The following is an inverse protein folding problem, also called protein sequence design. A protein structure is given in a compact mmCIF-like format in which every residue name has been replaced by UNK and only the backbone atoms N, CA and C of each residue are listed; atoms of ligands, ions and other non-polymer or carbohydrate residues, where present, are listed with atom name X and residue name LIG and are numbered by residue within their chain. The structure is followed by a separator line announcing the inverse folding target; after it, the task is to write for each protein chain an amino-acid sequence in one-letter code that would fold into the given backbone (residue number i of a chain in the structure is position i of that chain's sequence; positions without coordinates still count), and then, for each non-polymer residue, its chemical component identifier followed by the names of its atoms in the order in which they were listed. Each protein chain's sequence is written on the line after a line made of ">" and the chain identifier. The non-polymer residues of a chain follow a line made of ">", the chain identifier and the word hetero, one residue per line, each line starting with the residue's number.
data_IF_334846389258
#
_entry.id   IF_334846389258
#
_cell.length_a   1.000
_cell.length_b   1.000
_cell.length_c   1.000
_cell.angle_alpha   90.00
_cell.angle_beta   90.00
_cell.angle_gamma   90.00
#
_symmetry.space_group_name_H-M   'P 1'
#
loop_
_entity.id
_entity.type
_entity.pdbx_description
1 polymer ?
#
# COMPACT_ATOMS: atom_id res chain seq x y z
N UNK A 1 -9.48 -5.95 -10.68
CA UNK A 1 -9.10 -6.05 -9.44
C UNK A 1 -9.36 -4.94 -9.03
N UNK A 2 -10.21 -4.52 -7.83
CA UNK A 2 -10.84 -3.62 -7.51
C UNK A 2 -9.26 -3.02 -6.36
N UNK A 3 -9.20 -1.65 -6.91
CA UNK A 3 -8.13 -1.08 -6.74
C UNK A 3 -8.48 0.78 -6.76
N UNK A 4 -7.88 1.23 -5.32
CA UNK A 4 -8.06 2.62 -4.82
C UNK A 4 -6.84 2.99 -4.85
N UNK A 5 -6.09 4.15 -5.50
CA UNK A 5 -4.74 4.57 -5.00
C UNK A 5 -5.04 5.73 -4.32
N UNK A 6 -4.01 6.35 -3.75
CA UNK A 6 -3.98 7.57 -3.46
C UNK A 6 -2.55 8.19 -3.49
N UNK A 7 -2.38 9.11 -4.33
CA UNK A 7 -0.60 9.92 -4.11
C UNK A 7 -0.53 10.63 -3.34
N UNK A 8 0.77 10.95 -3.18
CA UNK A 8 1.28 11.98 -1.96
C UNK A 8 2.39 12.43 -2.22
N UNK A 9 3.03 13.26 -1.58
CA UNK A 9 4.51 13.98 -2.06
C UNK A 9 4.84 14.26 -0.58
N UNK A 10 6.20 13.90 -0.44
CA UNK A 10 6.57 14.20 0.63
C UNK A 10 8.12 14.55 0.63
N UNK A 11 8.84 15.36 1.79
CA UNK A 11 10.00 15.74 1.81
C UNK A 11 10.72 14.27 2.75
N UNK A 12 10.49 13.39 3.34
CA UNK A 12 10.12 11.98 4.29
C UNK A 12 11.72 11.33 2.83
N UNK A 13 13.00 10.89 3.41
CA UNK A 13 13.47 10.17 2.85
C UNK A 13 12.69 8.80 2.37
N UNK A 14 12.88 7.91 1.78
CA UNK A 14 12.78 6.88 1.05
C UNK A 14 12.42 6.08 2.27
N UNK A 15 14.16 6.25 3.32
CA UNK A 15 14.12 5.03 4.11
C UNK A 15 12.75 5.71 5.29
N UNK A 16 12.78 6.53 5.47
CA UNK A 16 11.33 7.12 7.06
C UNK A 16 10.11 6.72 6.08
N UNK A 17 9.83 6.61 4.79
CA UNK A 17 8.92 5.97 4.34
C UNK A 17 8.81 4.66 4.51
N UNK A 18 9.68 4.07 3.98
CA UNK A 18 9.67 2.25 4.30
C UNK A 18 9.38 2.12 5.45
N UNK A 19 9.87 2.58 6.89
CA UNK A 19 10.07 2.36 8.28
C UNK A 19 8.55 2.61 8.68
N UNK A 20 7.94 3.68 8.19
CA UNK A 20 6.76 4.25 8.56
C UNK A 20 5.83 3.31 7.83
N UNK A 21 5.71 2.73 6.49
CA UNK A 21 4.69 1.66 5.94
C UNK A 21 4.98 0.53 6.50
N UNK A 22 6.11 0.01 7.13
CA UNK A 22 6.33 -1.65 7.57
C UNK A 22 5.90 -1.27 9.11
N UNK A 23 5.98 -0.33 9.62
CA UNK A 23 5.80 0.09 11.10
C UNK A 23 4.40 -0.30 11.25
N UNK A 24 3.67 1.19 10.40
CA UNK A 24 2.32 1.14 10.60
C UNK A 24 1.24 -0.19 10.30
N UNK A 25 2.15 -0.61 9.27
CA UNK A 25 1.19 -2.64 8.57
C UNK A 25 1.43 -3.21 9.67
N UNK A 26 2.84 -3.59 10.38
CA UNK A 26 2.94 -4.54 11.54
C UNK A 26 2.29 -4.92 12.78
N UNK A 27 1.09 -4.79 12.17
CA UNK A 27 -0.34 -4.81 14.00
C UNK A 27 -0.12 -6.46 14.46
N UNK A 28 0.80 -7.37 13.56
CA UNK A 28 0.38 -9.00 14.39
C UNK A 28 1.65 -9.30 13.22
N UNK A 29 1.85 -10.53 13.98
CA UNK A 29 3.13 -11.62 13.36
C UNK A 29 2.46 -12.39 11.94
N UNK A 30 1.37 -11.89 11.21
CA UNK A 30 0.64 -12.70 9.90
C UNK A 30 1.05 -11.45 8.92
N UNK A 31 1.28 -10.41 8.80
CA UNK A 31 1.61 -9.40 8.15
C UNK A 31 2.68 -9.89 7.18
N UNK A 32 2.54 -10.52 5.81
CA UNK A 32 3.65 -10.85 4.89
C UNK A 32 4.22 -9.46 4.31
N UNK A 33 5.06 -9.00 4.45
CA UNK A 33 5.83 -8.03 3.30
C UNK A 33 6.57 -8.87 2.29
N UNK A 34 7.02 -8.43 1.16
CA UNK A 34 7.48 -8.25 -0.21
C UNK A 34 7.55 -7.40 -1.07
N UNK A 35 8.53 -7.42 -2.35
CA UNK A 35 8.55 -6.97 -3.61
C UNK A 35 7.32 -7.14 -4.24
N UNK A 36 6.84 -6.11 -4.76
CA UNK A 36 6.21 -6.24 -6.21
C UNK A 36 6.67 -6.90 -7.15
N UNK A 37 6.25 -8.07 -8.10
CA UNK A 37 6.52 -8.38 -8.95
C UNK A 37 6.55 -7.08 -10.34
N UNK A 38 7.66 -6.75 -10.91
CA UNK A 38 7.56 -5.59 -11.95
C UNK A 38 6.99 -5.81 -12.87
N UNK A 39 6.01 -6.67 -13.20
CA UNK A 39 4.79 -7.20 -14.16
C UNK A 39 3.40 -6.56 -13.61
N UNK A 40 3.66 -6.45 -12.36
CA UNK A 40 2.49 -6.29 -11.37
C UNK A 40 1.95 -4.86 -11.41
N UNK A 41 3.28 -3.74 -11.44
CA UNK A 41 3.24 -2.71 -10.98
C UNK A 41 2.60 -2.30 -12.36
N UNK A 42 0.89 -1.57 -12.03
CA UNK A 42 0.35 -1.01 -13.05
C UNK A 42 0.97 0.45 -13.63
N UNK A 43 1.73 1.15 -12.43
CA UNK A 43 2.24 2.36 -13.32
C UNK A 43 3.57 2.54 -14.10
N UNK A 44 3.52 2.49 -15.12
CA UNK A 44 4.53 2.51 -16.52
C UNK A 44 5.62 3.85 -15.94
N UNK A 45 6.03 4.05 -14.51
CA UNK A 45 7.09 5.00 -14.55
C UNK A 45 7.73 3.92 -13.52
N UNK A 46 9.21 4.32 -13.48
CA UNK A 46 10.53 3.50 -13.25
C UNK A 46 10.42 3.91 -11.82
N UNK A 47 9.76 3.15 -10.74
CA UNK A 47 9.65 3.20 -9.44
C UNK A 47 11.48 2.87 -8.72
N UNK A 48 11.47 3.85 -7.79
CA UNK A 48 12.67 3.78 -7.05
C UNK A 48 12.87 2.62 -5.95
N UNK A 49 11.59 2.46 -5.38
CA UNK A 49 11.12 1.66 -4.58
C UNK A 49 9.93 0.81 -4.47
N UNK A 50 9.18 -0.64 -5.10
CA UNK A 50 8.07 -1.36 -4.88
C UNK A 50 8.15 -2.65 -3.69
N UNK A 51 6.61 -2.23 -2.86
CA UNK A 51 6.43 -3.18 -1.79
C UNK A 51 4.92 -3.45 -1.91
N UNK A 52 4.72 -5.00 -1.16
CA UNK A 52 3.30 -4.92 -0.81
C UNK A 52 3.69 -5.35 1.39
N UNK A 53 2.63 -5.12 1.54
CA UNK A 53 2.23 -5.44 2.81
C UNK A 53 0.57 -6.16 2.24
N UNK A 54 0.56 -7.85 3.19
CA UNK A 54 -0.55 -8.05 3.08
C UNK A 54 -0.91 -9.09 4.73
N UNK A 55 -2.13 -9.45 4.55
CA UNK A 55 -2.29 -10.57 5.31
C UNK A 55 -4.02 -11.04 5.46
N UNK A 56 -3.21 -12.64 5.02
CA UNK A 56 -4.52 -13.53 5.09
C UNK A 56 -5.02 -14.24 5.94
N UNK A 57 -6.35 -13.87 6.01
CA UNK A 57 -7.20 -14.94 7.17
C UNK A 57 -8.26 -16.09 6.69
N UNK A 58 -8.63 -16.92 7.56
CA UNK A 58 -9.61 -17.11 7.23
C UNK A 58 -11.26 -16.43 6.95
N UNK A 59 -11.13 -15.33 7.36
CA UNK A 59 -12.50 -14.87 6.81
C UNK A 59 -12.15 -13.52 5.47
N UNK A 60 -11.13 -14.09 5.61
CA UNK A 60 -10.64 -12.74 4.44
C UNK A 60 -9.49 -11.98 4.97
N UNK A 61 -9.18 -10.86 3.88
CA UNK A 61 -7.42 -10.10 4.27
C UNK A 61 -7.64 -8.43 3.53
N UNK A 62 -6.62 -8.41 3.71
CA UNK A 62 -6.21 -6.73 3.38
C UNK A 62 -5.03 -7.12 2.47
N UNK A 63 -4.74 -6.19 1.61
CA UNK A 63 -3.52 -6.05 0.64
C UNK A 63 -3.30 -4.98 0.37
N UNK A 64 -2.35 -3.58 0.87
CA UNK A 64 -1.65 -2.85 0.32
C UNK A 64 -0.57 -2.65 -0.52
N UNK A 65 -0.03 -1.84 -1.75
CA UNK A 65 0.65 -1.58 -2.20
C UNK A 65 1.47 -0.69 -2.09
N UNK A 66 2.76 -0.48 -2.09
CA UNK A 66 3.55 1.19 -1.95
C UNK A 66 4.29 1.32 -3.39
N UNK A 67 4.32 2.30 -3.86
CA UNK A 67 5.22 2.62 -4.78
C UNK A 67 6.03 4.20 -4.31
N UNK A 68 7.61 4.05 -4.64
CA UNK A 68 8.26 5.44 -4.23
C UNK A 68 9.42 5.74 -5.53
N UNK A 69 8.85 6.78 -5.90
CA UNK A 69 10.17 7.44 -7.42
C UNK A 69 10.05 8.44 -6.06
N UNK A 70 11.76 8.72 -6.04
CA UNK A 70 12.77 9.83 -6.06
C UNK A 70 13.06 10.71 -6.60
N UNK A 71 12.31 11.77 -5.95
CA UNK A 71 12.41 13.31 -7.46
C UNK A 71 13.82 13.98 -6.61
N UNK A 72 14.64 13.58 -6.31
CA UNK A 72 15.64 13.76 -5.51
C UNK A 72 15.21 14.89 -3.70
N UNK A 73 14.89 16.31 -4.19
CA UNK A 73 14.12 17.30 -3.10
C UNK A 73 12.83 16.74 -2.50
N UNK A 74 11.79 15.86 -3.19
CA UNK A 74 10.53 15.28 -2.83
C UNK A 74 9.92 13.91 -3.39
N UNK A 75 9.58 13.05 -2.48
CA UNK A 75 8.88 11.49 -3.45
C UNK A 75 7.87 11.77 -3.49
N UNK A 76 7.51 10.78 -4.44
CA UNK A 76 6.03 10.50 -4.67
C UNK A 76 5.97 9.53 -4.38
N UNK A 77 4.84 9.00 -3.79
CA UNK A 77 4.66 7.97 -3.29
C UNK A 77 3.15 7.40 -3.89
N UNK A 78 2.89 6.46 -4.12
CA UNK A 78 1.65 6.13 -4.40
C UNK A 78 1.03 4.89 -3.29
N UNK A 79 0.01 4.87 -2.96
CA UNK A 79 -0.43 4.15 -2.06
C UNK A 79 -1.38 3.10 -2.55
N UNK A 80 -1.44 1.73 -3.26
CA UNK A 80 -2.26 0.92 -3.42
C UNK A 80 -3.30 0.24 -2.90
N UNK A 81 -4.68 0.97 -2.69
CA UNK A 81 -4.97 -0.80 -1.75
C UNK A 81 -6.36 -1.44 -2.70
N UNK A 82 -5.72 -2.55 -2.33
CA UNK A 82 -6.48 -3.95 -3.30
C UNK A 82 -7.19 -4.33 -2.59
N UNK A 83 -8.04 -4.81 -3.65
CA UNK A 83 -9.28 -5.36 -3.26
C UNK A 83 -9.84 -6.85 -4.52
N UNK A 84 -10.82 -7.42 -4.16
CA UNK A 84 -10.96 -8.69 -4.85
C UNK A 84 -12.40 -8.32 -5.72
N UNK A 85 -12.47 -8.12 -6.69
CA UNK A 85 -13.61 -7.97 -7.16
C UNK A 85 -15.03 -8.73 -7.14
N UNK A 86 -16.61 -8.11 -6.53
CA UNK A 86 -17.49 -9.13 -6.51
C UNK A 86 -17.57 -10.65 -7.07
N UNK A 87 -17.47 -10.52 -8.74
CA UNK A 87 -17.39 -11.82 -9.50
C UNK A 87 -16.06 -12.24 -8.78
N UNK A 88 -14.92 -12.19 -8.68
CA UNK A 88 -13.82 -12.70 -8.75
C UNK A 88 -13.97 -13.48 -6.98
N UNK A 89 -14.77 -12.72 -6.09
CA UNK A 89 -14.72 -13.31 -4.54
C UNK A 89 -15.63 -14.29 -5.08
N UNK A 90 -17.03 -14.27 -5.64
CA UNK A 90 -17.82 -15.56 -5.61
C UNK A 90 -17.45 -16.87 -6.56
N UNK A 91 -16.24 -16.74 -7.51
CA UNK A 91 -15.03 -17.82 -7.77
C UNK A 91 -14.55 -18.58 -7.42
N UNK A 92 -13.67 -17.92 -6.28
CA UNK A 92 -12.54 -18.45 -5.33
C UNK A 92 -12.74 -18.94 -3.99
N UNK A 93 -13.87 -18.29 -3.89
CA UNK A 93 -14.01 -18.20 -2.18
C UNK A 93 -13.41 -17.34 -1.23
N UNK A 94 -14.57 -16.91 -0.14
CA UNK A 94 -13.81 -16.03 0.55
C UNK A 94 -12.62 -15.71 1.21
N UNK A 95 -11.64 -16.91 1.30
CA UNK A 95 -10.74 -17.58 1.80
C UNK A 95 -9.68 -16.75 0.62
N UNK A 96 -9.55 -16.39 -0.15
CA UNK A 96 -8.83 -15.95 -1.22
C UNK A 96 -9.10 -14.64 -1.53
N UNK A 97 -9.74 -13.68 -0.55
CA UNK A 97 -10.46 -12.34 -1.00
C UNK A 97 -10.03 -11.44 -0.09
N UNK A 98 -9.30 -10.23 -0.73
CA UNK A 98 -9.27 -9.03 -0.15
C UNK A 98 -9.79 -8.35 -0.55
N UNK A 99 -10.39 -7.42 0.84
CA UNK A 99 -11.40 -6.70 1.26
C UNK A 99 -10.41 -5.51 0.91
N UNK A 100 -11.66 -4.44 -0.25
CA UNK A 100 -11.18 -2.88 -0.49
C UNK A 100 -10.76 -1.99 0.40
N UNK A 101 -12.21 -2.43 1.84
CA UNK A 101 -12.42 -1.54 2.26
C UNK A 101 -11.34 -1.61 3.39
N UNK A 102 -10.74 -2.88 3.76
CA UNK A 102 -9.84 -3.09 5.02
C UNK A 102 -8.87 -2.50 4.08
N UNK A 103 -8.26 -2.82 3.21
CA UNK A 103 -7.09 -2.24 2.70
C UNK A 103 -7.07 -0.66 2.45
N UNK A 104 -8.20 -0.02 2.24
CA UNK A 104 -8.10 1.70 2.44
C UNK A 104 -8.03 1.88 3.66
N UNK A 105 -8.46 1.26 4.55
CA UNK A 105 -8.67 1.60 5.95
C UNK A 105 -7.05 1.78 6.40
N UNK A 106 -6.34 0.57 5.69
CA UNK A 106 -4.25 0.13 6.26
C UNK A 106 -3.84 1.35 5.36
N UNK A 107 -4.34 2.09 4.22
CA UNK A 107 -3.58 2.83 3.60
C UNK A 107 -4.06 4.28 4.01
N UNK A 108 -5.04 4.60 4.72
CA UNK A 108 -5.35 6.13 5.79
C UNK A 108 -4.19 5.91 6.88
N UNK A 109 -4.45 4.17 7.24
CA UNK A 109 -3.18 4.63 8.33
C UNK A 109 -1.71 5.00 8.17
N UNK A 110 -1.06 4.44 7.13
CA UNK A 110 0.06 4.60 6.87
C UNK A 110 -0.21 6.76 6.20
N UNK A 111 -1.21 6.98 5.96
CA UNK A 111 -0.84 8.46 5.38
C UNK A 111 -1.15 9.14 6.59
N UNK A 112 -1.68 9.01 7.63
CA UNK A 112 -1.97 9.88 9.04
C UNK A 112 -0.54 9.52 9.31
N UNK A 113 0.11 8.50 9.39
CA UNK A 113 1.01 8.45 10.23
C UNK A 113 2.98 9.06 9.26
N UNK A 114 2.29 9.39 8.19
CA UNK A 114 3.29 10.03 7.02
C UNK A 114 3.13 11.74 7.46
N UNK A 115 1.68 12.04 7.49
CA UNK A 115 1.39 13.40 7.94
C UNK A 115 1.84 13.59 9.24
N UNK A 116 1.37 12.53 10.10
CA UNK A 116 2.40 13.06 11.56
C UNK A 116 3.92 13.29 11.42
N UNK A 117 4.64 12.89 10.09
CA UNK A 117 6.02 12.66 10.41
C UNK A 117 6.40 13.61 9.49
N UNK A 118 5.65 14.20 8.43
CA UNK A 118 5.69 15.03 7.12
C UNK A 118 4.81 16.75 7.61
N UNK A 119 4.78 17.66 7.92
CA UNK A 119 3.45 18.15 8.05
C UNK A 119 3.41 19.02 6.52
N UNK A 120 4.32 19.40 6.14
CA UNK A 120 4.36 19.46 4.25
C UNK A 120 4.01 18.31 3.53
N UNK A 121 3.15 17.21 3.91
CA UNK A 121 2.68 16.29 3.04
C UNK A 121 1.30 16.68 2.37
N UNK A 122 1.80 16.31 0.94
CA UNK A 122 0.96 17.04 -0.09
C UNK A 122 -0.18 15.56 -0.07
N UNK A 123 -1.40 15.48 -0.90
CA UNK A 123 -2.22 13.96 -1.29
C UNK A 123 -2.63 14.69 -2.48
N UNK A 124 -3.33 14.16 -3.33
CA UNK A 124 -3.40 14.53 -4.42
C UNK A 124 -4.45 13.44 -5.11
#
# INVERSE_FOLDING_TARGET
>A
MATEVIQLRTTLSVEQVKKTFSTTLQTSRKVEFGAVRASDNPFEERTDFDAFAELKTFLGGWLVQIYITDRTDVREIQLAALGSTPLGRAWRGLRYTYSLKESRQRVMSVVEQLRSADAGLQIH
#
